data_IF_888783921081
#
_entry.id   IF_888783921081
#
_cell.length_a   1.000
_cell.length_b   1.000
_cell.length_c   1.000
_cell.angle_alpha   90.00
_cell.angle_beta   90.00
_cell.angle_gamma   90.00
#
_symmetry.space_group_name_H-M   'P 1'
#
loop_
_entity.id
_entity.type
_entity.pdbx_description
1 polymer ?
#
# COMPACT_ATOMS: atom_id res chain seq x y z
N UNK A 1 21.36 39.57 -22.23
CA UNK A 1 19.79 38.82 -21.54
C UNK A 1 19.20 38.01 -21.73
N UNK A 2 19.56 36.84 -21.96
CA UNK A 2 18.12 35.72 -22.20
C UNK A 2 17.13 35.09 -21.59
N UNK A 3 15.80 35.87 -22.03
CA UNK A 3 14.50 35.22 -21.59
C UNK A 3 14.81 34.48 -21.16
N UNK A 4 14.20 33.54 -20.27
CA UNK A 4 13.55 32.68 -19.43
C UNK A 4 12.53 32.50 -19.56
N UNK A 5 11.67 31.49 -20.63
CA UNK A 5 10.44 31.43 -20.79
C UNK A 5 10.06 30.49 -19.89
N UNK A 6 8.91 31.50 -19.05
CA UNK A 6 7.79 30.78 -18.10
C UNK A 6 7.22 29.79 -19.01
N UNK A 7 7.41 27.97 -18.31
CA UNK A 7 6.50 27.50 -18.72
C UNK A 7 4.83 27.56 -18.54
N UNK A 8 4.09 28.47 -19.38
CA UNK A 8 2.62 28.51 -19.87
C UNK A 8 2.55 27.19 -19.61
N UNK A 9 1.29 27.53 -18.35
CA UNK A 9 0.61 25.97 -18.49
C UNK A 9 -0.82 26.30 -19.05
N UNK A 10 0.15 25.48 -20.02
CA UNK A 10 -1.47 25.07 -20.79
C UNK A 10 -2.59 23.70 -20.29
N UNK A 11 -3.55 24.40 -19.34
CA UNK A 11 -4.71 24.21 -18.61
C UNK A 11 -5.27 23.09 -19.34
N UNK A 12 -5.42 23.64 -21.09
CA UNK A 12 -6.03 22.89 -22.18
C UNK A 12 -5.66 21.70 -22.78
N UNK A 13 -4.81 21.25 -22.19
CA UNK A 13 -4.48 19.44 -22.83
C UNK A 13 -4.14 18.26 -21.57
N UNK A 14 -4.44 19.31 -20.22
CA UNK A 14 -4.44 18.13 -19.14
C UNK A 14 -6.02 17.41 -18.83
N UNK A 15 -6.11 15.64 -18.74
CA UNK A 15 -6.67 14.98 -18.33
C UNK A 15 -7.77 15.68 -16.95
N UNK A 16 -8.47 15.75 -17.25
CA UNK A 16 -9.89 16.16 -16.26
C UNK A 16 -10.38 14.79 -15.16
N UNK A 17 -11.12 15.25 -13.69
CA UNK A 17 -11.73 13.78 -13.54
C UNK A 17 -12.94 14.72 -12.88
N UNK A 18 -14.29 14.73 -12.78
CA UNK A 18 -14.95 15.51 -12.23
C UNK A 18 -16.13 14.31 -11.36
N UNK A 19 -16.41 14.47 -10.20
CA UNK A 19 -17.39 13.81 -9.39
C UNK A 19 -18.58 14.28 -9.16
N UNK A 20 -19.82 13.73 -9.35
CA UNK A 20 -20.75 14.28 -9.15
C UNK A 20 -21.16 14.19 -7.60
N UNK A 21 -21.20 15.59 -7.13
CA UNK A 21 -21.22 15.73 -5.66
C UNK A 21 -22.99 14.94 -4.76
N UNK A 22 -23.72 14.72 -5.82
CA UNK A 22 -25.22 14.23 -5.23
C UNK A 22 -25.39 12.57 -5.99
N UNK A 23 -24.49 12.43 -6.57
CA UNK A 23 -24.51 10.96 -7.24
C UNK A 23 -23.36 10.05 -7.22
N UNK A 24 -22.11 10.39 -6.96
CA UNK A 24 -20.98 9.83 -7.25
C UNK A 24 -19.98 9.82 -8.56
N UNK A 25 -21.49 10.05 -9.46
CA UNK A 25 -21.37 9.09 -11.15
C UNK A 25 -19.73 10.24 -11.37
N UNK A 26 -19.03 9.87 -12.24
CA UNK A 26 -18.15 9.93 -12.85
C UNK A 26 -17.82 10.94 -14.00
N UNK A 27 -17.17 11.54 -14.27
CA UNK A 27 -17.00 12.17 -15.39
C UNK A 27 -15.63 12.33 -15.74
N UNK A 28 -15.43 12.45 -17.12
CA UNK A 28 -13.42 12.61 -17.26
C UNK A 28 -13.59 13.32 -19.33
N UNK A 29 -12.49 13.68 -18.88
CA UNK A 29 -11.91 14.40 -20.42
C UNK A 29 -10.77 15.21 -20.49
N UNK A 30 -10.40 15.54 -21.74
CA UNK A 30 -9.31 16.45 -21.80
C UNK A 30 -10.16 18.10 -21.90
N UNK A 31 -9.03 18.49 -20.72
CA UNK A 31 -9.57 20.37 -20.55
C UNK A 31 -10.85 20.63 -20.11
N UNK A 32 -11.90 19.45 -19.71
CA UNK A 32 -12.84 19.48 -19.10
C UNK A 32 -13.42 18.29 -19.16
N UNK A 33 -14.13 18.01 -17.48
CA UNK A 33 -14.95 16.36 -17.29
C UNK A 33 -16.11 16.52 -17.82
N UNK A 34 -16.13 15.68 -18.87
CA UNK A 34 -17.84 16.23 -19.34
C UNK A 34 -17.96 15.21 -19.74
N UNK A 35 -17.34 13.68 -19.98
CA UNK A 35 -17.68 12.53 -20.54
C UNK A 35 -18.12 12.05 -19.56
N UNK A 36 -18.89 10.97 -19.09
CA UNK A 36 -19.33 9.88 -18.02
C UNK A 36 -18.21 8.70 -18.47
N UNK A 37 -17.03 8.38 -17.67
CA UNK A 37 -16.46 7.29 -17.43
C UNK A 37 -17.50 6.05 -17.29
N UNK A 38 -17.32 5.12 -17.82
CA UNK A 38 -18.42 3.58 -17.87
C UNK A 38 -17.35 2.71 -18.64
N UNK A 39 -17.57 1.64 -17.20
CA UNK A 39 -18.49 1.61 -15.93
C UNK A 39 -17.81 2.74 -15.14
N UNK A 40 -19.18 2.99 -14.15
CA UNK A 40 -18.41 3.93 -12.89
C UNK A 40 -17.02 3.27 -12.31
N UNK A 41 -15.72 3.97 -12.44
CA UNK A 41 -14.68 3.41 -12.22
C UNK A 41 -14.39 3.70 -10.46
N UNK A 42 -13.61 2.82 -9.75
CA UNK A 42 -13.17 2.84 -8.37
C UNK A 42 -12.49 4.15 -8.27
N UNK A 43 -13.10 4.92 -7.21
CA UNK A 43 -12.10 6.27 -6.73
C UNK A 43 -11.90 5.80 -5.10
N UNK A 44 -10.96 6.54 -4.89
CA UNK A 44 -10.36 6.50 -3.51
C UNK A 44 -9.90 8.14 -3.39
N UNK A 45 -9.86 8.54 -2.07
CA UNK A 45 -8.94 10.25 -1.88
C UNK A 45 -7.74 9.45 -1.12
N UNK A 46 -6.76 10.01 -1.95
CA UNK A 46 -5.53 10.27 -1.80
C UNK A 46 -4.45 11.21 -0.60
N UNK A 47 -3.34 10.41 -0.47
CA UNK A 47 -2.87 11.34 0.44
C UNK A 47 -1.61 10.87 -0.11
N UNK A 48 -0.17 11.91 -0.09
CA UNK A 48 1.33 11.24 -0.29
C UNK A 48 1.83 11.72 1.37
N UNK A 49 2.19 10.31 2.01
CA UNK A 49 2.66 10.66 2.79
C UNK A 49 4.34 11.08 2.97
N UNK A 50 4.53 12.06 3.73
CA UNK A 50 6.24 12.34 3.58
C UNK A 50 6.37 12.51 5.02
N UNK A 51 5.87 12.39 6.07
CA UNK A 51 6.38 12.55 7.32
C UNK A 51 5.08 11.43 8.35
N UNK A 52 5.53 10.68 9.24
CA UNK A 52 4.57 9.79 10.08
C UNK A 52 3.23 10.62 10.65
N UNK A 53 3.93 11.98 10.85
CA UNK A 53 2.50 12.66 11.28
C UNK A 53 1.44 13.15 10.01
N UNK A 54 1.64 12.43 8.77
CA UNK A 54 0.43 12.70 7.34
C UNK A 54 -0.50 11.25 8.14
N UNK A 55 -0.16 10.45 8.45
CA UNK A 55 -1.38 9.29 8.92
C UNK A 55 -2.06 10.06 10.38
N UNK A 56 -1.93 10.99 10.59
CA UNK A 56 -3.18 11.85 11.46
C UNK A 56 -3.95 12.58 10.81
N UNK A 57 -3.74 12.94 9.27
CA UNK A 57 -4.26 14.17 8.10
C UNK A 57 -4.78 13.51 7.37
N UNK A 58 -5.22 12.09 7.76
CA UNK A 58 -5.88 11.42 6.36
C UNK A 58 -7.11 12.29 5.65
N UNK A 59 -7.63 12.42 4.35
CA UNK A 59 -8.95 12.91 3.84
C UNK A 59 -10.23 12.10 5.08
N UNK A 60 -11.26 12.62 5.22
CA UNK A 60 -12.42 12.29 5.77
C UNK A 60 -13.78 12.11 4.76
N UNK A 61 -13.36 12.07 3.80
CA UNK A 61 -14.26 12.10 2.49
C UNK A 61 -14.48 13.55 1.38
N UNK A 62 -14.99 13.24 0.10
CA UNK A 62 -15.36 14.22 -0.48
C UNK A 62 -15.94 15.37 0.01
N UNK A 63 -17.00 15.57 0.88
CA UNK A 63 -18.18 16.58 1.39
C UNK A 63 -17.27 17.22 2.25
N UNK A 64 -16.01 16.70 2.96
CA UNK A 64 -15.29 17.28 4.23
C UNK A 64 -14.42 17.83 3.54
N UNK A 65 -13.14 17.14 2.98
CA UNK A 65 -12.15 17.29 2.56
C UNK A 65 -11.83 17.41 0.86
N UNK A 66 -13.13 17.69 0.69
CA UNK A 66 -12.86 18.15 -1.23
C UNK A 66 -11.20 18.15 -2.15
N UNK A 67 -10.71 19.18 -1.11
CA UNK A 67 -9.23 19.44 -1.62
C UNK A 67 -8.24 19.11 -1.66
N UNK A 68 -8.51 17.12 -1.64
CA UNK A 68 -7.54 16.42 -1.31
C UNK A 68 -7.26 15.41 -2.93
N UNK A 69 -6.22 14.74 -2.73
CA UNK A 69 -5.70 14.15 -4.31
C UNK A 69 -6.86 12.83 -4.40
N UNK A 70 -6.83 12.89 -5.28
CA UNK A 70 -7.55 11.18 -5.90
C UNK A 70 -7.00 10.46 -7.19
N UNK A 71 -7.26 9.18 -6.39
CA UNK A 71 -6.24 7.98 -7.29
C UNK A 71 -8.16 7.50 -7.66
N UNK A 72 -8.09 7.35 -9.46
CA UNK A 72 -8.89 6.73 -10.34
C UNK A 72 -8.34 4.66 -10.31
N UNK A 73 -8.76 4.23 -10.03
CA UNK A 73 -8.00 2.64 -10.07
C UNK A 73 -8.20 2.21 -12.23
N UNK A 74 -7.62 1.66 -12.48
CA UNK A 74 -7.73 1.23 -13.67
C UNK A 74 -7.54 -0.33 -13.51
N UNK A 75 -6.82 -1.23 -13.12
CA UNK A 75 -6.94 -2.16 -12.88
C UNK A 75 -6.17 -2.80 -11.29
N UNK A 76 -6.48 -3.83 -10.51
CA UNK A 76 -5.78 -4.46 -9.54
C UNK A 76 -5.13 -6.16 -9.57
N UNK A 77 -4.01 -5.90 -9.34
CA UNK A 77 -3.54 -7.36 -9.63
C UNK A 77 -3.62 -8.01 -7.90
N UNK A 78 -4.65 -8.75 -7.45
CA UNK A 78 -4.31 -9.24 -6.23
C UNK A 78 -3.29 -10.46 -5.86
N UNK A 79 -2.69 -11.04 -6.16
CA UNK A 79 -1.49 -11.84 -6.63
C UNK A 79 -0.10 -11.21 -6.51
N UNK A 80 0.27 -9.62 -7.58
CA UNK A 80 1.37 -9.38 -7.49
C UNK A 80 1.07 -8.23 -6.51
N UNK A 81 -0.07 -7.90 -5.89
CA UNK A 81 -0.94 -7.12 -5.19
C UNK A 81 -0.31 -5.22 -5.30
N UNK A 82 -0.39 -5.41 -6.84
CA UNK A 82 -0.40 -3.91 -7.60
C UNK A 82 -1.58 -3.27 -7.75
N UNK A 83 -2.00 -2.23 -7.93
CA UNK A 83 -2.89 -0.92 -8.54
C UNK A 83 -2.15 -0.51 -9.19
N UNK A 84 -2.75 -0.20 -10.40
CA UNK A 84 -2.78 0.74 -11.73
C UNK A 84 -3.59 1.88 -11.54
N UNK A 85 -3.51 3.23 -11.72
CA UNK A 85 -4.27 3.86 -11.74
C UNK A 85 -3.61 5.14 -12.29
N UNK A 86 -4.84 6.33 -12.42
CA UNK A 86 -4.52 7.57 -12.54
C UNK A 86 -4.37 8.26 -11.12
N UNK A 87 -3.53 9.40 -10.80
CA UNK A 87 -3.75 10.12 -10.02
C UNK A 87 -4.02 11.78 -9.97
N UNK A 88 -5.23 12.21 -9.32
CA UNK A 88 -5.50 13.56 -9.84
C UNK A 88 -5.22 14.46 -8.61
N UNK A 89 -5.39 16.04 -8.79
CA UNK A 89 -5.32 16.80 -7.94
C UNK A 89 -6.23 17.86 -7.85
N UNK A 90 -6.87 18.59 -7.34
CA UNK A 90 -7.68 19.45 -6.83
C UNK A 90 -7.35 20.69 -7.74
N UNK A 91 -8.08 21.29 -7.87
CA UNK A 91 -7.68 22.87 -8.68
C UNK A 91 -7.55 24.01 -7.32
N UNK A 92 -6.01 24.29 -7.12
CA UNK A 92 -5.55 25.25 -5.97
C UNK A 92 -6.33 27.05 -6.55
N UNK A 93 -7.01 27.56 -5.27
CA UNK A 93 -8.13 28.41 -5.34
C UNK A 93 -9.62 28.37 -6.20
N UNK A 94 -10.13 27.20 -6.05
CA UNK A 94 -11.24 26.99 -6.51
C UNK A 94 -12.17 26.85 -4.74
N UNK A 95 -13.11 27.10 -4.65
CA UNK A 95 -14.12 26.34 -4.33
C UNK A 95 -15.10 25.45 -4.76
N UNK A 96 -15.11 23.74 -3.90
CA UNK A 96 -15.30 22.83 -4.39
C UNK A 96 -17.01 22.78 -4.16
N UNK A 97 -18.43 21.54 -4.43
CA UNK A 97 -18.10 21.49 -5.66
C UNK A 97 -18.28 22.69 -6.70
N UNK A 98 -18.48 22.53 -7.96
CA UNK A 98 -18.31 23.37 -9.20
C UNK A 98 -19.47 23.21 -9.87
N UNK A 99 -19.93 24.26 -10.59
CA UNK A 99 -20.89 24.00 -12.12
C UNK A 99 -20.39 23.52 -13.07
N UNK A 100 -20.99 22.81 -13.68
CA UNK A 100 -19.55 21.70 -15.03
C UNK A 100 -20.79 21.19 -15.72
N UNK A 101 -20.83 21.88 -17.50
CA UNK A 101 -21.61 21.26 -18.44
C UNK A 101 -21.11 20.23 -18.79
N UNK A 102 -21.61 19.00 -18.78
CA UNK A 102 -21.68 17.38 -19.06
C UNK A 102 -22.59 16.64 -19.81
N UNK A 103 -22.27 15.62 -20.97
CA UNK A 103 -23.10 14.63 -21.17
C UNK A 103 -23.66 14.03 -20.45
N UNK A 104 -25.09 13.89 -20.47
CA UNK A 104 -25.80 13.03 -19.68
C UNK A 104 -25.28 11.55 -19.44
N UNK A 105 -24.94 11.22 -18.06
CA UNK A 105 -24.70 10.15 -17.60
C UNK A 105 -25.71 8.57 -18.19
N UNK A 106 -25.50 7.88 -18.43
CA UNK A 106 -26.24 6.41 -18.98
C UNK A 106 -27.09 5.88 -17.87
N UNK A 107 -26.47 6.08 -16.65
CA UNK A 107 -26.83 5.43 -15.42
C UNK A 107 -28.39 6.45 -14.35
N UNK A 108 -28.18 7.73 -15.29
CA UNK A 108 -29.03 8.77 -14.52
C UNK A 108 -30.91 8.33 -15.19
N UNK A 109 -31.40 8.70 -14.65
CA UNK A 109 -32.98 8.62 -14.76
C UNK A 109 -33.20 9.80 -15.95
N UNK A 110 -33.51 9.08 -17.12
CA UNK A 110 -34.11 9.24 -18.36
C UNK A 110 -35.21 10.80 -18.25
N UNK A 111 -36.08 10.56 -17.38
CA UNK A 111 -37.18 11.88 -17.48
C UNK A 111 -36.91 12.67 -16.43
N UNK A 112 -36.25 12.65 -15.84
CA UNK A 112 -35.64 13.57 -14.59
C UNK A 112 -34.82 14.77 -15.07
N UNK A 113 -34.11 14.80 -16.53
CA UNK A 113 -32.80 15.56 -17.24
C UNK A 113 -33.83 16.43 -17.82
N UNK A 114 -33.28 17.60 -17.33
CA UNK A 114 -33.52 18.94 -17.95
C UNK A 114 -31.76 19.26 -19.09
N UNK A 115 -31.90 18.62 -19.80
CA UNK A 115 -31.25 18.91 -21.29
C UNK A 115 -31.07 20.06 -21.85
N UNK A 116 -30.12 20.81 -21.55
CA UNK A 116 -30.13 22.14 -22.63
C UNK A 116 -29.65 22.01 -23.81
N UNK A 117 -29.99 22.86 -24.76
CA UNK A 117 -29.72 23.18 -25.95
C UNK A 117 -28.48 22.27 -27.25
N UNK A 118 -27.23 22.39 -26.11
CA UNK A 118 -26.74 21.20 -26.91
C UNK A 118 -26.22 19.49 -26.40
N UNK A 119 -27.92 19.05 -25.65
CA UNK A 119 -27.32 17.60 -25.54
C UNK A 119 -27.00 17.61 -24.51
N UNK A 120 -26.24 18.85 -23.54
CA UNK A 120 -25.68 18.43 -22.01
C UNK A 120 -26.32 19.14 -20.64
N UNK A 121 -26.29 18.42 -20.08
CA UNK A 121 -26.73 18.99 -18.23
C UNK A 121 -25.60 19.61 -17.45
N UNK A 122 -26.31 20.83 -17.05
CA UNK A 122 -25.48 20.92 -15.63
C UNK A 122 -25.18 20.25 -14.25
N UNK A 123 -24.22 19.91 -13.76
CA UNK A 123 -23.97 19.05 -12.38
C UNK A 123 -23.18 19.86 -11.70
N UNK A 124 -23.13 19.69 -10.44
CA UNK A 124 -22.15 20.24 -9.33
C UNK A 124 -21.55 19.20 -9.39
N UNK A 125 -19.90 18.74 -9.42
CA UNK A 125 -19.03 18.32 -10.12
C UNK A 125 -17.55 18.66 -8.75
N UNK A 126 -17.20 17.39 -8.01
CA UNK A 126 -15.88 17.58 -7.67
C UNK A 126 -14.98 18.08 -8.66
N UNK A 127 -13.81 18.61 -8.70
CA UNK A 127 -12.84 18.49 -10.27
C UNK A 127 -11.51 18.57 -9.70
N UNK A 128 -10.98 17.68 -10.45
CA UNK A 128 -9.64 17.63 -10.08
C UNK A 128 -8.87 17.38 -11.68
N UNK A 129 -7.62 17.80 -12.37
CA UNK A 129 -6.87 17.57 -13.24
C UNK A 129 -5.61 16.72 -12.83
N UNK A 130 -4.79 15.97 -13.96
CA UNK A 130 -3.59 15.30 -13.71
C UNK A 130 -2.37 15.52 -12.57
N UNK A 131 -2.39 15.16 -11.73
CA UNK A 131 -1.32 15.25 -10.84
C UNK A 131 0.20 15.80 -10.91
N UNK A 132 0.04 16.72 -11.47
CA UNK A 132 1.73 17.23 -11.83
C UNK A 132 2.49 17.73 -10.66
N UNK A 133 1.95 18.09 -9.33
CA UNK A 133 2.75 18.00 -8.21
C UNK A 133 3.46 16.95 -7.88
N UNK A 134 2.98 15.81 -8.44
CA UNK A 134 3.60 14.13 -7.73
C UNK A 134 5.07 14.52 -8.76
N UNK A 135 4.61 14.26 -10.17
CA UNK A 135 6.04 14.45 -10.85
C UNK A 135 7.04 15.57 -10.78
N UNK A 136 6.64 16.64 -10.39
CA UNK A 136 7.52 17.44 -9.72
C UNK A 136 8.32 17.15 -8.58
N UNK A 137 8.11 16.12 -8.00
CA UNK A 137 8.82 15.28 -7.05
C UNK A 137 10.07 14.31 -6.72
N UNK A 138 11.31 14.09 -5.73
CA UNK A 138 12.43 13.71 -6.66
C UNK A 138 12.05 12.37 -7.16
N UNK A 139 12.82 11.63 -7.74
CA UNK A 139 12.10 10.42 -8.92
C UNK A 139 11.05 10.50 -9.34
N UNK A 140 10.17 11.48 -9.42
CA UNK A 140 8.38 11.20 -9.95
C UNK A 140 7.79 10.68 -8.82
N UNK A 141 8.27 10.82 -7.47
CA UNK A 141 7.14 10.08 -6.29
C UNK A 141 8.04 8.65 -6.42
N UNK A 142 8.51 7.87 -7.61
CA UNK A 142 9.09 6.66 -7.07
C UNK A 142 9.40 6.76 -5.56
N UNK A 143 9.26 5.47 -4.91
CA UNK A 143 9.76 5.11 -3.69
C UNK A 143 8.41 5.49 -2.65
N UNK A 144 8.00 6.60 -2.71
CA UNK A 144 7.27 7.49 -1.80
C UNK A 144 6.12 5.97 -1.83
N UNK A 145 4.99 6.88 -0.15
CA UNK A 145 4.03 6.27 0.12
C UNK A 145 2.68 7.00 -0.26
N UNK A 146 1.96 6.35 -0.49
CA UNK A 146 0.54 7.06 -1.47
C UNK A 146 -0.49 6.11 -0.38
N UNK A 147 -1.19 6.83 0.85
CA UNK A 147 -1.90 6.99 1.64
C UNK A 147 -3.70 6.39 0.54
N UNK A 148 -4.10 5.69 0.27
CA UNK A 148 -5.50 5.20 -0.64
C UNK A 148 -6.82 5.17 0.28
N UNK A 149 -7.44 6.05 0.24
CA UNK A 149 -8.57 5.99 1.20
C UNK A 149 -9.15 7.00 2.30
N UNK A 150 -9.66 6.82 3.22
CA UNK A 150 -10.11 7.75 4.28
C UNK A 150 -9.44 7.86 5.58
N UNK A 151 -9.85 8.69 6.79
CA UNK A 151 -9.22 8.68 7.95
C UNK A 151 -10.07 7.09 8.44
N UNK A 152 -11.10 7.19 8.09
CA UNK A 152 -11.66 5.48 8.77
C UNK A 152 -11.50 4.52 8.13
N UNK A 153 -11.27 4.46 7.06
CA UNK A 153 -10.22 2.66 6.32
C UNK A 153 -9.71 3.69 5.19
N UNK A 154 -7.99 3.03 5.61
CA UNK A 154 -6.63 2.99 4.06
C UNK A 154 -5.96 2.49 4.69
N UNK A 155 -5.46 2.45 3.28
CA UNK A 155 -4.58 1.13 3.01
C UNK A 155 -3.41 2.29 2.59
N UNK A 156 -1.78 1.41 2.80
CA UNK A 156 -0.59 1.99 2.41
C UNK A 156 0.16 1.38 1.05
N UNK A 157 0.52 2.06 0.28
CA UNK A 157 0.84 1.71 -1.24
C UNK A 157 2.45 2.60 -1.43
N UNK A 158 3.06 1.57 -1.92
CA UNK A 158 4.35 1.95 -2.68
C UNK A 158 4.13 2.66 -3.63
N UNK A 159 4.75 3.47 -4.67
CA UNK A 159 4.86 4.25 -5.91
C UNK A 159 6.17 3.60 -6.10
N UNK A 160 5.72 2.52 -7.17
CA UNK A 160 7.03 1.84 -8.31
C UNK A 160 6.98 2.48 -9.07
N UNK A 161 5.97 2.90 -9.84
CA UNK A 161 6.27 3.81 -10.85
C UNK A 161 5.12 4.74 -11.51
N UNK A 162 5.62 5.76 -12.22
CA UNK A 162 4.82 6.85 -12.27
C UNK A 162 5.32 7.06 -13.98
N UNK A 163 4.07 7.45 -14.59
CA UNK A 163 3.96 7.77 -15.88
C UNK A 163 3.33 9.17 -16.19
N UNK A 164 3.31 9.93 -17.24
CA UNK A 164 3.19 10.62 -17.98
C UNK A 164 2.65 10.32 -19.13
N UNK A 165 1.14 10.48 -19.58
CA UNK A 165 0.24 9.84 -20.45
C UNK A 165 0.48 11.23 -21.73
N UNK A 166 0.33 10.40 -22.78
CA UNK A 166 0.10 10.97 -24.29
C UNK A 166 -1.13 12.29 -23.86
N UNK A 167 -2.06 11.99 -23.22
CA UNK A 167 -3.63 12.59 -23.05
C UNK A 167 -3.69 13.51 -21.92
N UNK A 168 -1.98 13.37 -21.42
CA UNK A 168 -1.51 14.55 -19.97
C UNK A 168 -1.95 13.82 -18.57
N UNK A 169 -2.75 12.56 -18.53
CA UNK A 169 -3.04 12.34 -17.45
C UNK A 169 -1.46 11.46 -16.59
N UNK A 170 -1.26 11.61 -15.22
CA UNK A 170 -0.60 10.82 -14.53
C UNK A 170 -0.61 9.46 -14.11
N UNK A 171 0.04 8.43 -14.71
CA UNK A 171 -0.22 6.87 -14.40
C UNK A 171 0.06 6.39 -13.48
N UNK A 172 0.28 5.86 -12.43
CA UNK A 172 0.87 5.38 -11.56
C UNK A 172 0.80 3.85 -11.08
N UNK A 173 1.55 2.69 -10.81
CA UNK A 173 2.02 1.78 -10.64
C UNK A 173 2.42 1.34 -8.94
N UNK A 174 1.12 0.85 -8.22
CA UNK A 174 1.32 0.89 -6.31
C UNK A 174 1.39 -0.25 -6.07
N UNK A 175 2.20 -0.58 -5.05
CA UNK A 175 2.42 -2.23 -4.49
C UNK A 175 2.03 -1.81 -3.54
N UNK A 176 1.07 -2.83 -2.64
CA UNK A 176 0.90 -2.97 -1.63
C UNK A 176 1.64 -3.31 -0.32
N UNK A 177 1.80 -1.77 0.76
CA UNK A 177 2.60 -2.29 2.04
C UNK A 177 2.02 -3.21 2.96
N UNK A 178 1.05 -3.94 2.79
CA UNK A 178 0.34 -4.72 4.19
C UNK A 178 0.81 -6.03 4.26
N UNK A 179 1.19 -6.78 5.72
CA UNK A 179 1.70 -7.59 6.17
C UNK A 179 0.75 -8.73 5.74
N UNK A 180 -0.52 -8.72 5.91
CA UNK A 180 -1.70 -9.16 6.09
C UNK A 180 -1.74 -10.37 4.48
N UNK A 181 -1.26 -9.79 3.61
CA UNK A 181 -1.29 -10.51 2.37
C UNK A 181 0.23 -10.91 1.83
N UNK A 182 0.88 -11.31 3.01
CA UNK A 182 2.30 -11.57 2.87
C UNK A 182 2.33 -12.83 3.63
N UNK A 183 1.73 -12.63 4.97
CA UNK A 183 1.78 -13.76 6.14
C UNK A 183 0.52 -14.92 5.52
N UNK A 184 0.83 -15.93 5.16
CA UNK A 184 -0.30 -17.38 4.91
C UNK A 184 -1.29 -16.85 5.68
N UNK A 185 -2.46 -17.50 5.42
CA UNK A 185 -3.03 -17.76 7.01
C UNK A 185 -2.89 -19.34 7.45
N UNK A 186 -2.72 -19.55 8.70
CA UNK A 186 -2.53 -20.96 9.17
C UNK A 186 -3.77 -21.73 9.04
N UNK A 187 -3.34 -22.81 8.72
CA UNK A 187 -4.19 -24.12 8.41
C UNK A 187 -4.28 -24.72 10.11
N UNK A 188 -5.25 -24.79 10.98
CA UNK A 188 -5.28 -25.07 12.44
C UNK A 188 -5.04 -26.01 12.27
N UNK A 189 -5.45 -27.45 11.45
CA UNK A 189 -5.50 -28.50 11.11
C UNK A 189 -4.13 -28.93 11.30
N UNK A 190 -2.93 -28.63 10.63
CA UNK A 190 -1.67 -28.80 11.09
C UNK A 190 -0.74 -28.51 12.20
N UNK A 191 -1.74 -27.83 13.15
CA UNK A 191 -0.50 -27.57 14.05
C UNK A 191 -1.17 -28.20 15.21
N UNK A 192 -0.84 -28.36 16.09
CA UNK A 192 -1.17 -29.32 17.52
C UNK A 192 -1.70 -28.57 18.42
N UNK A 193 -3.08 -28.98 19.23
CA UNK A 193 -3.74 -27.50 20.00
C UNK A 193 -2.40 -26.71 20.81
N UNK A 194 -2.29 -27.84 21.62
CA UNK A 194 -1.07 -27.10 22.48
C UNK A 194 0.10 -25.69 21.81
N UNK A 195 -0.03 -25.82 20.93
CA UNK A 195 1.08 -24.75 20.43
C UNK A 195 0.29 -23.74 19.06
N UNK A 196 -1.04 -23.75 19.28
CA UNK A 196 -2.07 -22.92 18.25
C UNK A 196 -2.01 -21.06 19.06
N UNK A 197 -1.72 -21.59 20.16
CA UNK A 197 -2.15 -20.05 21.25
C UNK A 197 -1.08 -19.18 21.10
N UNK A 198 0.41 -19.82 21.50
CA UNK A 198 1.45 -19.08 21.13
C UNK A 198 1.98 -19.06 19.67
N UNK A 199 1.40 -19.16 18.69
CA UNK A 199 1.64 -19.46 17.21
C UNK A 199 1.11 -18.31 16.84
N UNK A 200 -0.45 -17.99 17.38
CA UNK A 200 -1.44 -17.31 16.79
C UNK A 200 -1.15 -15.91 17.62
N UNK A 201 -0.72 -15.60 18.53
CA UNK A 201 -0.12 -14.17 19.01
C UNK A 201 1.15 -13.70 18.58
N UNK A 202 2.26 -14.93 18.02
CA UNK A 202 3.02 -14.58 17.52
C UNK A 202 3.21 -13.66 16.09
N UNK A 203 1.93 -14.33 15.77
CA UNK A 203 1.57 -13.98 14.07
C UNK A 203 0.87 -12.59 14.28
N UNK A 204 0.02 -12.20 15.19
CA UNK A 204 -0.71 -10.96 15.44
C UNK A 204 0.27 -9.83 16.04
N UNK A 205 1.51 -10.38 16.74
CA UNK A 205 2.14 -9.74 17.09
C UNK A 205 3.08 -8.84 15.84
N UNK A 206 3.67 -9.42 14.93
CA UNK A 206 4.16 -9.35 13.60
C UNK A 206 3.28 -9.04 12.76
N UNK A 207 2.03 -8.63 12.60
CA UNK A 207 0.78 -7.70 11.54
C UNK A 207 1.33 -6.51 12.62
N UNK A 208 1.07 -6.76 13.77
CA UNK A 208 0.63 -5.25 14.39
C UNK A 208 1.99 -4.26 14.15
N UNK A 209 2.94 -5.29 14.20
CA UNK A 209 4.32 -4.29 14.27
C UNK A 209 4.35 -3.65 12.69
N UNK A 210 4.53 -4.39 11.76
CA UNK A 210 4.27 -4.41 10.25
C UNK A 210 3.70 -2.94 9.76
N UNK A 211 2.48 -2.26 10.87
CA UNK A 211 1.56 -1.55 10.42
C UNK A 211 2.24 -0.03 10.90
N UNK A 212 2.82 0.10 12.00
CA UNK A 212 3.06 0.60 13.13
C UNK A 212 4.74 0.93 13.50
N UNK A 213 5.40 0.46 13.69
CA UNK A 213 6.53 0.37 13.88
C UNK A 213 7.63 0.45 13.06
N UNK A 214 8.69 1.07 13.49
CA UNK A 214 9.98 1.15 12.63
C UNK A 214 10.48 0.03 12.01
N UNK A 215 11.52 -0.05 10.88
CA UNK A 215 11.98 -1.15 10.68
C UNK A 215 13.07 -1.95 11.20
N UNK A 216 13.39 -1.73 12.05
CA UNK A 216 14.18 -2.37 13.66
C UNK A 216 13.38 -3.17 14.32
N UNK A 217 11.80 -2.45 14.47
CA UNK A 217 10.87 -2.93 15.64
C UNK A 217 10.42 -4.33 14.76
N UNK A 218 10.19 -4.23 13.88
CA UNK A 218 9.30 -5.24 12.70
C UNK A 218 10.27 -6.06 12.77
N UNK A 219 11.72 -5.97 12.21
CA UNK A 219 12.41 -6.99 12.16
C UNK A 219 12.65 -7.72 13.71
N UNK A 220 12.83 -7.14 14.79
CA UNK A 220 12.36 -7.43 16.23
C UNK A 220 11.10 -8.84 16.44
N UNK A 221 10.34 -8.71 16.60
CA UNK A 221 8.49 -8.85 16.59
C UNK A 221 9.02 -10.11 15.33
N UNK A 222 9.74 -10.29 14.18
CA UNK A 222 9.67 -10.89 12.95
C UNK A 222 10.68 -12.78 13.32
N UNK A 223 11.66 -11.69 14.43
CA UNK A 223 12.85 -12.82 15.05
C UNK A 223 11.88 -13.68 15.94
N UNK A 224 11.23 -13.23 17.03
CA UNK A 224 10.96 -13.72 17.42
C UNK A 224 9.33 -14.56 17.41
N UNK A 225 8.82 -14.07 16.38
CA UNK A 225 7.65 -14.82 16.33
C UNK A 225 8.52 -16.26 15.20
N UNK A 226 9.57 -16.33 14.20
CA UNK A 226 10.29 -17.38 13.65
C UNK A 226 10.97 -18.21 14.84
N UNK A 227 11.39 -17.73 16.01
CA UNK A 227 11.68 -18.39 16.79
C UNK A 227 10.85 -19.38 18.02
N UNK A 228 9.15 -19.01 17.73
CA UNK A 228 7.69 -19.36 17.97
C UNK A 228 7.65 -20.46 17.12
N UNK A 229 8.00 -20.07 16.30
CA UNK A 229 7.28 -21.08 14.87
C UNK A 229 8.12 -22.81 14.61
N UNK A 230 9.79 -21.98 14.78
CA UNK A 230 10.42 -23.23 14.22
C UNK A 230 10.86 -24.00 15.42
N UNK A 231 10.68 -23.23 16.70
CA UNK A 231 10.88 -24.51 17.69
C UNK A 231 9.62 -25.14 18.12
N UNK A 232 7.99 -24.82 17.86
CA UNK A 232 6.99 -25.54 18.21
C UNK A 232 6.92 -26.40 17.00
N UNK A 233 7.54 -26.46 15.73
CA UNK A 233 7.52 -26.77 14.19
C UNK A 233 8.57 -28.70 14.90
N UNK A 234 9.85 -28.20 15.41
CA UNK A 234 10.77 -29.19 15.49
C UNK A 234 10.07 -30.12 16.52
N UNK A 235 9.60 -29.55 17.56
CA UNK A 235 8.88 -30.44 18.63
C UNK A 235 7.58 -31.43 17.89
N UNK A 236 6.42 -30.48 17.81
CA UNK A 236 5.41 -31.45 16.96
C UNK A 236 5.90 -32.23 15.82
N UNK A 237 7.11 -31.89 14.88
CA UNK A 237 7.49 -33.30 14.39
C UNK A 237 8.34 -34.22 14.98
N UNK A 238 8.93 -34.30 16.06
CA UNK A 238 9.80 -34.98 16.43
C UNK A 238 10.85 -35.08 16.40
N UNK A 239 11.34 -34.03 16.14
CA UNK A 239 13.04 -33.84 15.69
C UNK A 239 13.36 -32.72 16.73
N UNK A 240 12.73 -32.33 18.04
CA UNK A 240 13.40 -32.22 18.90
C UNK A 240 12.27 -32.41 20.61
N UNK A 241 13.02 -31.87 21.32
CA UNK A 241 12.33 -31.85 23.26
C UNK A 241 11.47 -30.69 23.40
N UNK A 242 11.33 -30.79 24.25
CA UNK A 242 10.78 -29.39 24.93
C UNK A 242 12.01 -27.86 24.81
N UNK A 243 13.04 -28.35 25.23
CA UNK A 243 14.38 -27.90 25.15
C UNK A 243 14.52 -26.84 24.38
N UNK A 244 14.00 -27.45 23.02
CA UNK A 244 13.80 -26.46 21.98
C UNK A 244 12.98 -25.09 21.58
N UNK A 245 12.27 -24.81 22.90
CA UNK A 245 11.74 -23.47 23.41
C UNK A 245 12.67 -22.65 24.25
N UNK A 246 13.61 -22.91 24.71
CA UNK A 246 14.94 -21.88 24.80
C UNK A 246 15.63 -21.36 24.50
N UNK A 247 16.07 -22.02 22.93
CA UNK A 247 16.63 -21.99 21.88
C UNK A 247 16.44 -20.25 21.48
N UNK A 248 17.75 -20.11 21.27
CA UNK A 248 17.93 -18.10 20.00
C UNK A 248 17.43 -18.65 18.49
N UNK A 249 16.84 -17.95 17.83
CA UNK A 249 16.99 -18.11 16.62
C UNK A 249 17.34 -18.82 15.69
N UNK A 250 18.92 -18.54 15.89
CA UNK A 250 20.30 -19.08 15.43
C UNK A 250 20.55 -20.38 15.36
N UNK A 251 20.60 -20.95 16.62
CA UNK A 251 20.47 -22.41 17.06
C UNK A 251 19.53 -23.00 15.93
N UNK A 252 18.20 -22.16 16.68
CA UNK A 252 16.93 -23.25 16.06
C UNK A 252 17.60 -23.45 14.31
N UNK A 253 17.74 -22.56 13.49
CA UNK A 253 17.98 -21.82 12.36
C UNK A 253 19.70 -23.29 11.70
N UNK A 254 20.00 -23.46 12.50
CA UNK A 254 21.44 -24.60 12.42
C UNK A 254 20.39 -25.97 12.76
N UNK A 255 19.56 -25.99 13.30
CA UNK A 255 18.87 -27.27 13.55
C UNK A 255 17.88 -27.86 12.14
N UNK A 256 17.54 -26.75 11.34
CA UNK A 256 16.32 -26.47 10.52
C UNK A 256 17.49 -26.82 9.20
N UNK A 257 19.01 -27.03 9.01
CA UNK A 257 19.44 -26.82 8.31
C UNK A 257 20.08 -28.07 7.76
N UNK A 258 20.31 -28.89 9.10
CA UNK A 258 20.41 -30.22 9.73
C UNK A 258 19.41 -31.19 9.00
N UNK A 259 18.53 -30.82 8.76
CA UNK A 259 17.23 -31.49 8.40
C UNK A 259 16.90 -31.24 7.05
N UNK A 260 17.62 -30.34 6.04
CA UNK A 260 18.04 -29.88 4.84
C UNK A 260 16.67 -28.98 4.68
N UNK A 261 16.44 -28.44 5.60
CA UNK A 261 15.07 -27.42 5.48
C UNK A 261 15.88 -26.22 4.98
N UNK A 262 16.35 -26.17 3.74
CA UNK A 262 17.39 -24.84 3.53
C UNK A 262 17.15 -23.30 3.82
N UNK A 263 16.15 -23.06 2.96
CA UNK A 263 15.14 -21.87 2.53
C UNK A 263 14.99 -21.29 4.16
N UNK A 264 14.08 -22.46 4.69
CA UNK A 264 13.56 -21.85 6.38
C UNK A 264 14.79 -21.55 6.94
N UNK A 265 16.18 -22.25 7.09
CA UNK A 265 17.24 -22.24 7.82
C UNK A 265 17.98 -20.80 8.06
N UNK A 266 18.07 -20.60 6.26
CA UNK A 266 19.18 -19.23 5.49
C UNK A 266 17.72 -18.23 5.89
N UNK A 267 16.43 -18.01 6.04
CA UNK A 267 15.78 -17.06 6.12
C UNK A 267 15.64 -16.95 8.04
N UNK A 268 15.83 -17.88 8.56
CA UNK A 268 15.59 -17.51 10.17
C UNK A 268 17.40 -16.62 10.26
N UNK A 269 18.30 -17.60 9.50
CA UNK A 269 19.83 -16.89 9.79
C UNK A 269 20.18 -15.20 9.42
N UNK A 270 19.40 -15.10 8.08
CA UNK A 270 19.03 -13.95 7.59
C UNK A 270 18.50 -12.72 8.93
N UNK A 271 17.22 -13.06 9.07
CA UNK A 271 16.63 -12.68 9.93
C UNK A 271 17.37 -12.29 11.52
N UNK A 272 18.00 -13.64 12.13
CA UNK A 272 19.05 -13.41 13.14
C UNK A 272 19.63 -12.47 12.94
N UNK A 273 20.77 -12.10 11.56
CA UNK A 273 21.39 -10.79 11.34
C UNK A 273 21.14 -9.78 11.51
N UNK A 274 20.08 -9.34 10.99
CA UNK A 274 19.30 -7.78 10.82
C UNK A 274 18.93 -7.54 12.16
N UNK A 275 18.04 -8.49 13.26
CA UNK A 275 17.96 -8.14 14.28
C UNK A 275 19.31 -7.74 15.05
N UNK A 276 20.44 -8.41 15.34
CA UNK A 276 21.61 -7.82 15.65
C UNK A 276 22.22 -6.71 14.74
N UNK A 277 22.17 -6.38 13.83
CA UNK A 277 21.94 -4.61 13.51
C UNK A 277 21.16 -3.96 13.52
N UNK A 278 20.23 -3.79 14.20
CA UNK A 278 19.08 -2.90 15.25
C UNK A 278 20.30 -2.33 16.48
N UNK A 279 21.24 -3.40 16.80
CA UNK A 279 21.74 -3.01 18.51
C UNK A 279 22.88 -2.08 17.78
N UNK A 280 22.74 -0.53 18.66
CA UNK A 280 24.07 0.41 18.64
C UNK A 280 25.11 -0.57 19.09
N UNK A 281 25.08 -1.03 19.80
CA UNK A 281 26.73 -1.78 20.04
C UNK A 281 27.45 -2.91 18.78
N UNK A 282 26.22 -3.40 18.42
CA UNK A 282 27.03 -4.15 17.34
C UNK A 282 27.31 -3.26 15.80
N UNK A 283 26.40 -1.92 16.09
CA UNK A 283 26.34 -1.24 15.08
C UNK A 283 28.28 -1.18 15.06
N UNK A 284 28.38 0.06 16.01
CA UNK A 284 29.75 0.51 16.45
C UNK A 284 30.84 -0.58 16.23
N UNK A 285 30.44 -1.83 16.94
CA UNK A 285 31.35 -2.62 16.93
C UNK A 285 31.64 -3.10 15.43
N UNK A 286 30.84 -3.29 14.68
CA UNK A 286 30.95 -4.19 13.07
C UNK A 286 30.82 -3.18 12.21
N UNK A 287 30.82 -2.00 12.49
CA UNK A 287 30.40 -0.77 11.54
C UNK A 287 29.01 -1.18 10.21
N UNK A 288 27.97 -1.76 11.28
CA UNK A 288 26.81 -2.31 10.74
C UNK A 288 25.81 -1.31 10.42
N UNK A 289 24.91 -1.11 9.45
CA UNK A 289 23.71 -0.26 9.12
C UNK A 289 22.74 -0.79 10.16
N UNK A 290 21.84 0.22 10.44
CA UNK A 290 20.92 -0.17 11.30
C UNK A 290 19.41 -0.96 10.16
N UNK A 291 18.73 -1.87 10.19
CA UNK A 291 17.66 -2.29 9.40
C UNK A 291 17.24 -0.65 8.97
N UNK A 292 16.42 -1.09 7.76
CA UNK A 292 15.82 0.21 7.17
C UNK A 292 14.46 -0.76 5.88
N UNK A 293 13.54 0.18 5.83
CA UNK A 293 12.41 -0.46 4.73
C UNK A 293 13.19 -1.05 3.54
N UNK A 294 12.81 -2.31 3.63
CA UNK A 294 12.77 -3.46 2.77
C UNK A 294 13.16 -4.82 3.41
N UNK A 295 14.20 -4.15 4.59
CA UNK A 295 14.78 -5.25 5.35
C UNK A 295 13.89 -6.25 6.52
N UNK A 296 12.68 -5.19 6.45
CA UNK A 296 11.36 -5.46 7.21
C UNK A 296 10.52 -6.42 6.48
N UNK A 297 10.04 -5.98 5.16
CA UNK A 297 9.48 -6.34 4.28
C UNK A 297 9.82 -7.93 3.86
N UNK A 298 11.50 -8.29 4.36
CA UNK A 298 11.93 -9.13 3.94
C UNK A 298 11.71 -10.27 5.36
N UNK A 299 11.89 -9.30 6.60
CA UNK A 299 11.75 -10.80 7.68
C UNK A 299 10.17 -10.87 7.59
N UNK A 300 9.47 -9.94 7.34
CA UNK A 300 8.12 -10.60 7.30
C UNK A 300 7.41 -11.99 6.18
N UNK A 301 8.28 -12.13 4.81
CA UNK A 301 8.26 -12.57 3.84
C UNK A 301 8.70 -14.08 4.34
N UNK A 302 10.01 -13.74 5.28
CA UNK A 302 10.58 -15.29 5.44
C UNK A 302 9.53 -15.45 6.65
N UNK A 303 8.83 -15.26 7.85
CA UNK A 303 7.96 -15.57 8.62
C UNK A 303 7.03 -16.15 7.70
N UNK A 304 6.51 -15.88 6.08
CA UNK A 304 5.36 -16.44 5.66
C UNK A 304 5.79 -18.06 4.56
N UNK A 305 7.63 -17.45 4.41
CA UNK A 305 8.14 -18.57 3.77
C UNK A 305 8.11 -19.81 4.39
N UNK A 306 8.66 -19.74 6.01
CA UNK A 306 9.04 -20.74 7.08
C UNK A 306 7.09 -21.13 6.99
N UNK A 307 6.31 -20.65 7.30
CA UNK A 307 4.74 -21.02 7.16
C UNK A 307 4.57 -22.26 6.09
N UNK A 308 4.69 -21.82 5.01
CA UNK A 308 4.57 -22.38 3.58
C UNK A 308 5.34 -23.81 3.49
N UNK A 309 6.86 -24.16 4.64
CA UNK A 309 7.63 -25.15 4.28
C UNK A 309 6.92 -25.66 5.29
N UNK A 310 6.73 -24.92 6.18
CA UNK A 310 5.86 -26.01 7.12
C UNK A 310 4.61 -26.62 7.49
N UNK A 311 4.22 -26.63 6.06
CA UNK A 311 2.82 -27.03 5.67
C UNK A 311 1.57 -26.41 6.70
N UNK A 312 1.81 -25.41 7.26
CA UNK A 312 1.29 -24.65 8.30
C UNK A 312 0.50 -23.64 7.13
N UNK A 313 0.55 -23.51 5.89
CA UNK A 313 0.02 -22.01 5.56
C UNK A 313 -1.29 -22.40 4.60
N UNK A 314 -2.65 -22.29 4.48
CA UNK A 314 -3.58 -22.69 3.89
C UNK A 314 -3.21 -22.35 2.26
N UNK A 315 -3.20 -22.94 1.82
CA UNK A 315 -2.71 -22.82 -0.18
C UNK A 315 -3.98 -22.46 -0.63
#
# INVERSE_FOLDING_TARGET
MVNVNTPGNNLGDNMHLGICNNTGLVYEGMGAPNVPSIPTPSIAQAKLIESDADWKDLPRGLATDALRWVFREDSFDPVARTRRGRLYEPYAGQSQPGAQSVAPHPYEDPMMRSVGAMGQVVKMLYTFWACQTLLNKPNQGQGMILALGSAMASSAWRIVQAEAQANGSVMLTLKSLSAYAILPAIDSRQVAEIHRPAINQAIEKVLDAAYRESPVSVVDQCRAALTVLISRWLVQSGHADDSAFKLELGKLAEKLEKLGMYCAAKSAQIVAILHSRGKPNVQHEKGTKPPESGDDEFAIESVGLVLREFGWAIA
#
